data_IF_584385416422
#
_entry.id   IF_584385416422
#
_cell.length_a   1.000
_cell.length_b   1.000
_cell.length_c   1.000
_cell.angle_alpha   90.00
_cell.angle_beta   90.00
_cell.angle_gamma   90.00
#
_symmetry.space_group_name_H-M   'P 1'
#
loop_
_entity.id
_entity.type
_entity.pdbx_description
1 polymer ?
#
# COMPACT_ATOMS: atom_id res chain seq x y z
N UNK A 1 -20.38 3.93 -3.82
CA UNK A 1 -19.10 4.74 -4.24
C UNK A 1 -20.10 6.48 -4.17
N UNK A 2 -19.26 7.15 -3.52
CA UNK A 2 -19.58 8.53 -3.54
C UNK A 2 -18.65 9.25 -4.14
N UNK A 3 -18.38 10.01 -4.77
CA UNK A 3 -17.31 10.21 -5.72
C UNK A 3 -17.75 12.51 -5.19
N UNK A 4 -16.32 13.33 -4.75
CA UNK A 4 -16.22 14.33 -4.40
C UNK A 4 -15.39 15.14 -4.90
N UNK A 5 -15.29 16.32 -5.34
CA UNK A 5 -13.96 17.64 -5.29
C UNK A 5 -13.51 17.87 -4.55
N UNK A 6 -12.52 17.83 -3.71
CA UNK A 6 -11.65 18.43 -2.33
C UNK A 6 -10.87 19.30 -2.70
N UNK A 7 -10.13 19.23 -3.66
CA UNK A 7 -9.19 20.37 -3.60
C UNK A 7 -9.11 20.28 -5.16
N UNK A 8 -8.44 21.45 -5.95
CA UNK A 8 -8.09 21.52 -7.53
C UNK A 8 -7.48 20.52 -7.97
N UNK A 9 -7.51 19.72 -9.10
CA UNK A 9 -6.81 19.07 -9.79
C UNK A 9 -5.12 19.03 -10.08
N UNK A 10 -4.53 18.45 -9.78
CA UNK A 10 -3.21 18.69 -9.55
C UNK A 10 -2.38 19.51 -8.06
N UNK A 11 -3.65 19.65 -6.89
CA UNK A 11 -2.69 20.50 -6.02
C UNK A 11 -2.05 19.89 -5.29
N UNK A 12 -2.25 18.46 -5.55
CA UNK A 12 -1.00 17.67 -4.75
C UNK A 12 -0.24 17.33 -6.19
N UNK A 13 1.11 17.44 -6.06
CA UNK A 13 1.64 17.36 -7.52
C UNK A 13 2.64 15.04 -7.83
N UNK A 14 1.69 15.13 -8.40
CA UNK A 14 2.40 14.09 -8.71
C UNK A 14 3.88 14.42 -9.07
N UNK A 15 4.97 13.26 -8.75
CA UNK A 15 6.40 12.92 -9.08
C UNK A 15 6.53 12.30 -10.32
N UNK A 16 6.78 13.19 -11.28
CA UNK A 16 7.20 12.79 -13.00
C UNK A 16 9.23 12.54 -12.50
N UNK A 17 9.51 11.43 -13.76
CA UNK A 17 11.13 11.35 -14.00
C UNK A 17 11.77 11.29 -11.85
N UNK A 18 11.53 10.20 -11.24
CA UNK A 18 11.91 10.39 -10.10
C UNK A 18 13.25 10.16 -10.04
N UNK A 19 14.23 10.44 -9.17
CA UNK A 19 15.81 10.75 -8.63
C UNK A 19 15.65 9.68 -8.01
N UNK A 20 17.06 8.75 -7.38
CA UNK A 20 17.40 7.73 -6.72
C UNK A 20 18.58 7.68 -6.37
N UNK A 21 18.58 7.40 -5.07
CA UNK A 21 19.94 7.72 -4.35
C UNK A 21 20.45 6.07 -3.75
N UNK A 22 21.87 5.92 -3.35
CA UNK A 22 21.90 4.67 -2.38
C UNK A 22 21.77 4.88 -1.13
N UNK A 23 21.87 6.21 -0.62
CA UNK A 23 21.67 6.88 1.17
C UNK A 23 21.09 7.47 1.04
N UNK A 24 19.87 7.27 2.18
CA UNK A 24 18.71 7.92 2.84
C UNK A 24 19.16 8.77 3.67
N UNK A 25 18.67 10.28 4.04
CA UNK A 25 19.47 10.96 5.37
C UNK A 25 18.15 11.05 5.95
N UNK A 26 17.10 10.55 5.93
CA UNK A 26 16.07 10.01 6.94
C UNK A 26 16.10 9.29 8.37
N UNK A 27 15.01 9.40 9.39
CA UNK A 27 15.00 8.32 10.00
C UNK A 27 15.28 6.96 9.29
N UNK A 28 16.06 5.79 10.29
CA UNK A 28 16.27 4.16 9.84
C UNK A 28 15.00 3.51 9.82
N UNK A 29 13.75 4.27 10.59
CA UNK A 29 12.27 3.61 10.82
C UNK A 29 11.21 4.26 10.14
N UNK A 30 11.83 5.38 9.08
CA UNK A 30 10.89 5.76 8.43
C UNK A 30 10.07 4.60 6.96
N UNK A 31 9.01 4.61 7.25
CA UNK A 31 8.17 3.93 6.10
C UNK A 31 8.59 4.07 4.77
N UNK A 32 8.85 3.12 3.91
CA UNK A 32 8.85 3.40 2.45
C UNK A 32 8.13 2.19 1.70
N UNK A 33 7.76 2.68 0.90
CA UNK A 33 7.33 0.86 -0.38
C UNK A 33 8.22 0.49 -0.92
N UNK A 34 8.55 -0.55 -0.71
CA UNK A 34 9.57 -0.83 -1.39
C UNK A 34 8.82 -2.07 -2.53
N UNK A 35 10.00 -2.20 -4.07
CA UNK A 35 9.60 -2.34 -5.16
C UNK A 35 10.69 -3.28 -5.59
N UNK A 36 10.45 -4.23 -5.80
CA UNK A 36 11.69 -5.08 -6.86
C UNK A 36 10.99 -5.64 -7.99
N UNK A 37 11.92 -5.51 -9.14
CA UNK A 37 11.48 -5.35 -10.65
C UNK A 37 12.49 -6.33 -11.34
N UNK A 38 12.77 -7.83 -11.52
CA UNK A 38 14.05 -7.77 -11.70
C UNK A 38 15.18 -7.90 -10.73
N UNK A 39 16.60 -7.16 -10.99
CA UNK A 39 17.71 -6.92 -10.20
C UNK A 39 17.59 -5.35 -9.79
N UNK A 40 16.55 -4.58 -9.93
CA UNK A 40 15.75 -3.22 -9.92
C UNK A 40 14.83 -3.10 -8.90
N UNK A 41 15.75 -2.34 -7.29
CA UNK A 41 15.04 -2.51 -6.06
C UNK A 41 15.03 -1.26 -5.76
N UNK A 42 13.50 -0.48 -5.28
CA UNK A 42 13.88 0.66 -5.11
C UNK A 42 13.21 0.47 -4.30
N UNK A 43 13.23 2.02 -3.14
CA UNK A 43 12.35 2.65 -2.41
C UNK A 43 12.02 3.47 -2.09
N UNK A 44 10.76 3.87 -2.20
CA UNK A 44 9.70 5.29 -1.84
C UNK A 44 9.26 5.85 -0.54
N UNK A 45 9.71 6.78 -0.18
CA UNK A 45 9.44 7.03 1.39
C UNK A 45 7.86 7.69 1.18
N UNK A 46 7.37 7.28 2.39
CA UNK A 46 5.74 7.69 2.61
C UNK A 46 5.97 9.23 2.89
N UNK A 47 6.90 9.31 3.79
CA UNK A 47 6.94 11.04 4.01
C UNK A 47 7.07 12.00 3.19
N UNK A 48 7.77 11.70 1.74
CA UNK A 48 7.52 11.67 0.64
C UNK A 48 6.01 12.54 -0.29
N UNK A 49 5.67 10.73 -0.12
CA UNK A 49 4.24 10.16 -0.67
C UNK A 49 3.46 11.06 0.35
N UNK A 50 3.27 11.29 1.17
CA UNK A 50 2.38 12.40 1.88
C UNK A 50 2.10 13.61 0.94
N UNK A 51 3.01 13.97 0.58
CA UNK A 51 2.74 15.54 -0.33
C UNK A 51 2.44 15.47 -1.96
N UNK A 52 2.76 14.20 -1.91
CA UNK A 52 2.71 13.86 -3.72
C UNK A 52 1.55 13.05 -4.09
N UNK A 53 1.43 11.85 -3.52
CA UNK A 53 0.60 10.99 -3.11
C UNK A 53 0.86 9.63 -4.89
N UNK A 54 1.33 9.88 -5.68
CA UNK A 54 1.38 9.50 -6.89
C UNK A 54 3.32 9.56 -7.75
N UNK A 55 3.92 8.58 -8.25
CA UNK A 55 5.01 8.70 -8.72
C UNK A 55 4.87 7.76 -9.63
N UNK A 56 5.15 8.45 -11.41
CA UNK A 56 4.96 7.58 -12.05
C UNK A 56 6.86 7.30 -12.46
N UNK A 57 6.85 6.21 -12.54
CA UNK A 57 8.07 5.31 -12.58
C UNK A 57 8.07 4.55 -14.05
N UNK A 58 9.47 4.30 -14.00
CA UNK A 58 9.79 2.86 -15.17
C UNK A 58 10.86 2.49 -13.98
N UNK A 59 10.85 1.06 -13.61
CA UNK A 59 11.72 -0.28 -12.47
C UNK A 59 11.07 -1.27 -13.09
N UNK A 60 12.80 -1.51 -13.65
CA UNK A 60 13.20 -3.05 -14.34
C UNK A 60 12.48 -2.94 -15.48
N UNK A 61 12.26 -1.74 -16.24
CA UNK A 61 11.51 -1.96 -17.69
C UNK A 61 10.16 -2.03 -17.33
N UNK A 62 9.67 -1.91 -16.39
CA UNK A 62 8.43 -1.81 -16.23
C UNK A 62 7.45 -0.42 -16.26
N UNK A 63 6.64 0.45 -16.90
CA UNK A 63 6.29 1.63 -16.67
C UNK A 63 5.52 1.20 -15.20
N UNK A 64 5.50 1.76 -14.16
CA UNK A 64 4.48 1.73 -13.00
C UNK A 64 4.15 2.90 -12.28
N UNK A 65 2.70 3.00 -11.74
CA UNK A 65 2.40 4.13 -10.62
C UNK A 65 3.04 3.73 -9.36
N UNK A 66 3.16 4.43 -8.34
CA UNK A 66 3.42 3.85 -6.67
C UNK A 66 2.53 5.18 -6.53
N UNK A 67 1.62 4.41 -5.94
CA UNK A 67 0.35 5.57 -5.22
C UNK A 67 0.30 5.37 -3.40
N UNK A 68 -0.18 6.45 -2.45
CA UNK A 68 -0.10 6.40 -1.49
C UNK A 68 -1.57 7.53 -1.15
N UNK A 69 -2.67 6.96 -0.31
CA UNK A 69 -3.78 7.40 -0.15
C UNK A 69 -3.65 7.96 1.29
N UNK A 70 -3.05 9.26 2.01
CA UNK A 70 -2.85 9.24 3.57
C UNK A 70 -4.21 9.17 4.25
N UNK A 71 -5.39 9.71 3.51
CA UNK A 71 -6.56 9.34 3.99
C UNK A 71 -6.97 7.89 4.71
N UNK A 72 -6.37 6.90 3.57
CA UNK A 72 -6.96 5.53 3.43
C UNK A 72 -5.62 4.75 3.86
N UNK A 73 -4.82 5.41 4.37
CA UNK A 73 -3.31 4.79 4.38
C UNK A 73 -3.15 3.44 3.72
N UNK A 74 -3.22 3.83 2.15
CA UNK A 74 -3.01 2.76 1.08
C UNK A 74 -2.09 3.25 0.10
N UNK A 75 -1.15 1.90 -0.16
CA UNK A 75 0.10 2.32 -0.87
C UNK A 75 -0.33 0.68 -1.34
N UNK A 76 -0.82 0.94 -2.97
CA UNK A 76 -0.37 0.32 -4.07
C UNK A 76 0.17 0.44 -5.21
N UNK A 77 1.08 -0.28 -5.72
CA UNK A 77 1.91 -0.41 -6.76
C UNK A 77 1.11 -0.83 -7.99
N UNK A 78 1.11 0.04 -8.86
CA UNK A 78 0.15 -0.75 -10.30
C UNK A 78 1.30 -0.55 -12.09
N UNK A 79 1.04 -1.81 -12.29
CA UNK A 79 1.68 -1.60 -13.68
C UNK A 79 0.66 -0.69 -14.34
N UNK A 80 1.17 0.03 -14.73
CA UNK A 80 0.15 1.56 -15.38
C UNK A 80 0.40 1.36 -16.91
N UNK A 81 0.09 0.24 -17.23
CA UNK A 81 -0.13 -0.47 -19.12
C UNK A 81 -1.78 -1.11 -18.99
N UNK A 82 -2.52 -0.70 -19.57
CA UNK A 82 -3.34 -0.86 -20.10
C UNK A 82 -3.64 -0.85 -21.27
N UNK A 83 -4.34 -2.24 -21.78
CA UNK A 83 -3.92 -2.70 -23.41
C UNK A 83 -2.62 -1.94 -24.13
N UNK A 84 -2.75 -1.69 -25.06
CA UNK A 84 -1.46 -1.16 -25.76
C UNK A 84 -1.17 0.17 -25.23
N UNK A 85 -1.51 0.63 -24.19
CA UNK A 85 -1.30 2.25 -23.39
C UNK A 85 -0.51 2.03 -22.40
N UNK A 86 0.35 3.02 -22.18
CA UNK A 86 1.09 3.72 -20.93
C UNK A 86 0.28 4.91 -20.62
N UNK A 87 -0.09 4.42 -19.51
CA UNK A 87 -0.86 5.58 -18.99
C UNK A 87 0.08 6.78 -17.69
N UNK A 88 0.00 7.78 -17.47
CA UNK A 88 0.77 8.56 -16.89
C UNK A 88 -0.30 8.81 -16.00
N UNK A 89 -0.39 9.22 -14.59
CA UNK A 89 -1.21 9.54 -13.89
C UNK A 89 -1.08 10.71 -12.73
N UNK A 90 -1.98 11.27 -12.56
CA UNK A 90 -1.75 12.56 -11.34
C UNK A 90 -3.49 12.72 -10.57
N UNK A 91 -3.22 13.05 -9.69
CA UNK A 91 -4.02 13.88 -8.61
C UNK A 91 -5.17 14.62 -9.07
N UNK A 92 -6.50 14.01 -8.85
CA UNK A 92 -7.73 14.82 -9.54
C UNK A 92 -8.14 15.91 -8.88
N UNK A 93 -7.49 15.97 -7.68
CA UNK A 93 -8.73 16.26 -5.75
C UNK A 93 -10.02 16.28 -5.80
N UNK A 94 -9.87 14.80 -6.54
CA UNK A 94 -11.44 13.91 -6.00
C UNK A 94 -11.41 13.09 -4.97
N UNK A 95 -12.23 12.90 -4.04
CA UNK A 95 -12.06 11.60 -3.04
C UNK A 95 -13.32 10.72 -3.65
N UNK A 96 -13.17 8.81 -3.47
CA UNK A 96 -14.16 8.36 -4.14
C UNK A 96 -14.76 7.42 -2.72
N UNK A 97 -15.37 7.59 -1.88
CA UNK A 97 -15.40 7.35 -0.51
C UNK A 97 -14.07 6.98 0.60
N UNK A 98 -13.91 8.44 0.49
CA UNK A 98 -12.27 8.80 1.37
C UNK A 98 -11.45 8.65 0.15
N UNK A 99 -11.02 7.89 -0.52
CA UNK A 99 -9.95 6.76 -1.56
C UNK A 99 -9.76 8.18 -2.36
N UNK A 100 -8.33 8.61 -2.37
CA UNK A 100 -7.80 9.41 -3.79
C UNK A 100 -8.81 8.65 -5.07
N UNK A 101 -9.35 9.77 -5.77
CA UNK A 101 -9.22 9.56 -7.21
C UNK A 101 -7.99 10.06 -8.19
N UNK A 102 -7.14 9.26 -8.76
CA UNK A 102 -6.18 9.31 -9.74
C UNK A 102 -7.22 9.87 -11.27
N UNK A 103 -6.32 10.38 -12.35
CA UNK A 103 -6.74 10.60 -13.06
C UNK A 103 -5.58 10.12 -14.34
N UNK A 104 -5.48 9.66 -15.45
CA UNK A 104 -4.84 9.34 -16.16
C UNK A 104 -5.04 10.63 -17.05
N UNK A 105 -3.39 10.81 -18.15
CA UNK A 105 -3.39 12.27 -19.17
C UNK A 105 -3.97 11.54 -19.90
N UNK A 106 -3.77 10.38 -20.94
CA UNK A 106 -4.28 10.09 -22.04
C UNK A 106 -5.48 10.31 -22.32
N UNK A 107 -6.72 10.04 -21.84
CA UNK A 107 -8.09 9.83 -21.52
C UNK A 107 -8.84 10.86 -20.87
N UNK A 108 -8.12 11.03 -19.79
CA UNK A 108 -8.88 11.80 -18.59
C UNK A 108 -9.70 10.80 -17.76
N UNK A 109 -9.80 9.61 -17.71
CA UNK A 109 -10.32 8.58 -17.39
C UNK A 109 -9.58 9.04 -15.60
N UNK A 110 -11.07 8.70 -14.76
CA UNK A 110 -10.71 8.58 -13.15
C UNK A 110 -10.83 7.10 -12.34
N UNK A 111 -9.93 6.76 -11.52
CA UNK A 111 -9.38 5.49 -11.15
C UNK A 111 -9.49 6.10 -9.31
N UNK A 112 -10.32 4.86 -8.83
CA UNK A 112 -10.33 4.94 -7.59
C UNK A 112 -8.86 4.03 -7.26
N UNK A 113 -8.13 4.59 -6.28
CA UNK A 113 -6.44 4.48 -6.00
C UNK A 113 -6.64 2.51 -5.35
N UNK A 114 -7.11 3.01 -4.72
CA UNK A 114 -7.38 1.24 -3.86
C UNK A 114 -7.52 0.28 -4.43
N UNK A 115 -8.60 0.42 -5.24
CA UNK A 115 -8.95 -0.77 -6.67
C UNK A 115 -8.49 -0.69 -7.82
N UNK A 116 -7.63 0.18 -8.31
CA UNK A 116 -7.09 0.99 -9.33
C UNK A 116 -7.85 0.44 -10.66
N UNK A 117 -9.57 0.46 -10.42
CA UNK A 117 -10.47 0.48 -10.88
C UNK A 117 -10.72 1.75 -11.90
N UNK A 118 -11.04 2.17 -13.09
CA UNK A 118 -11.47 3.45 -13.50
C UNK A 118 -12.82 3.10 -13.04
N UNK A 119 -13.23 4.37 -13.04
CA UNK A 119 -14.54 4.60 -11.97
C UNK A 119 -15.82 5.85 -13.03
N UNK A 120 -14.75 6.66 -14.20
CA UNK A 120 -15.53 7.61 -14.76
C UNK A 120 -14.18 7.81 -15.98
N UNK A 121 -15.04 7.90 -17.16
CA UNK A 121 -14.16 8.20 -18.35
C UNK A 121 -14.21 7.27 -19.60
N UNK A 122 -13.29 7.30 -20.33
CA UNK A 122 -13.33 6.51 -21.41
C UNK A 122 -12.78 4.99 -20.96
N UNK A 123 -12.18 4.47 -20.35
CA UNK A 123 -11.39 3.37 -19.84
C UNK A 123 -12.40 2.89 -18.37
N UNK A 124 -13.71 3.52 -17.98
CA UNK A 124 -14.58 3.39 -16.99
C UNK A 124 -14.63 1.61 -16.57
N UNK A 125 -14.35 0.74 -15.92
CA UNK A 125 -14.39 -0.56 -16.08
C UNK A 125 -13.53 -1.38 -16.23
N UNK A 126 -12.60 -0.44 -16.65
CA UNK A 126 -11.19 -1.66 -16.75
C UNK A 126 -10.10 -1.39 -15.34
N UNK A 127 -9.09 -2.25 -15.18
CA UNK A 127 -8.33 -2.78 -14.07
C UNK A 127 -6.72 -2.43 -14.23
N UNK A 128 -6.08 -1.95 -13.31
CA UNK A 128 -4.82 -1.60 -13.19
C UNK A 128 -4.47 -2.87 -12.54
N UNK A 129 -2.99 -3.47 -13.02
CA UNK A 129 -2.56 -5.02 -12.42
C UNK A 129 -1.63 -4.11 -11.26
N UNK A 130 -1.98 -4.93 -10.15
CA UNK A 130 -1.17 -5.10 -8.81
C UNK A 130 0.32 -5.58 -8.92
N UNK A 131 0.94 -4.66 -8.83
CA UNK A 131 2.33 -5.59 -8.58
C UNK A 131 2.54 -5.81 -7.08
N UNK A 132 3.64 -6.66 -6.93
CA UNK A 132 4.56 -7.16 -5.37
C UNK A 132 5.43 -6.06 -4.81
N UNK A 133 4.62 -5.29 -4.13
CA UNK A 133 5.22 -4.36 -3.58
C UNK A 133 4.52 -4.37 -1.95
N UNK A 134 5.49 -3.44 -1.13
CA UNK A 134 4.73 -3.63 0.36
C UNK A 134 5.69 -2.46 1.17
N UNK A 135 4.80 -2.17 2.11
CA UNK A 135 5.53 -0.95 2.96
C UNK A 135 6.33 -2.10 3.99
N UNK A 136 7.52 -0.85 3.99
CA UNK A 136 8.35 -1.16 5.15
C UNK A 136 9.32 -0.55 6.02
N UNK A 137 10.17 -0.85 7.03
CA UNK A 137 11.06 0.56 7.13
C UNK A 137 12.11 0.80 6.18
N UNK A 138 12.72 1.67 6.80
CA UNK A 138 13.95 1.96 5.66
C UNK A 138 15.47 0.90 6.34
N UNK A 139 15.13 0.70 7.66
CA UNK A 139 16.69 -0.19 7.95
C UNK A 139 15.93 -1.96 7.65
N UNK A 140 14.98 -2.12 7.35
CA UNK A 140 14.57 -3.73 6.53
C UNK A 140 14.86 -3.65 5.02
N UNK A 141 14.21 -2.64 5.03
CA UNK A 141 14.78 -2.41 3.40
C UNK A 141 16.00 -2.40 2.78
N UNK A 142 16.93 -1.88 3.73
CA UNK A 142 18.36 -1.92 3.08
C UNK A 142 19.36 -3.22 3.88
N UNK A 143 18.71 -3.96 5.01
CA UNK A 143 19.40 -5.23 5.17
C UNK A 143 19.16 -6.16 4.14
N UNK A 144 18.56 -6.56 3.31
CA UNK A 144 18.30 -7.20 2.37
C UNK A 144 18.37 -6.45 0.96
N UNK A 145 18.58 -5.64 0.96
CA UNK A 145 18.77 -4.69 -0.19
C UNK A 145 20.06 -4.31 -0.31
N UNK A 146 20.95 -4.06 -0.48
CA UNK A 146 22.65 -3.43 -0.43
C UNK A 146 23.03 -2.46 -2.10
N UNK A 147 22.48 -3.03 -2.53
CA UNK A 147 22.04 -2.19 -4.16
C UNK A 147 20.63 -1.39 -4.61
N UNK A 148 20.19 -1.68 -3.38
CA UNK A 148 18.84 -1.43 -3.59
C UNK A 148 18.46 0.29 -3.32
N UNK A 149 17.91 1.07 -3.91
CA UNK A 149 18.13 2.45 -4.13
C UNK A 149 16.81 3.44 -3.70
N UNK A 150 16.38 4.45 -2.98
CA UNK A 150 15.67 5.51 -2.37
C UNK A 150 15.58 6.25 -3.42
N UNK A 151 14.28 6.97 -3.76
CA UNK A 151 13.90 7.80 -3.68
C UNK A 151 14.27 9.53 -3.26
N UNK A 152 14.76 10.09 -4.14
CA UNK A 152 15.58 11.91 -3.43
C UNK A 152 13.92 12.75 -3.27
N UNK A 153 14.15 13.62 -2.02
CA UNK A 153 13.33 14.43 -2.26
C UNK A 153 12.39 15.09 -3.72
N UNK A 154 11.56 15.55 -3.95
CA UNK A 154 11.02 15.58 -5.32
C UNK A 154 11.33 17.23 -4.97
N UNK A 155 10.33 17.65 -3.99
CA UNK A 155 10.76 19.07 -4.23
C UNK A 155 9.08 19.96 -4.74
N UNK A 156 8.95 21.16 -4.38
CA UNK A 156 7.74 21.91 -5.13
C UNK A 156 7.35 22.33 -4.02
N UNK A 157 5.68 22.70 -4.29
CA UNK A 157 4.81 22.81 -3.73
C UNK A 157 3.56 22.08 -3.34
N UNK A 158 2.64 21.79 -2.37
CA UNK A 158 1.87 20.69 -2.04
C UNK A 158 0.95 21.09 -0.93
N UNK A 159 -0.47 21.55 -1.42
CA UNK A 159 -1.89 21.64 -0.68
C UNK A 159 -1.57 20.84 0.19
N UNK A 160 -1.44 19.61 0.62
CA UNK A 160 -1.33 19.42 1.72
C UNK A 160 0.09 19.93 2.96
N UNK A 161 1.13 20.90 2.44
CA UNK A 161 1.96 21.17 3.08
C UNK A 161 1.58 23.02 3.70
N UNK A 162 0.25 23.19 3.61
CA UNK A 162 -0.73 24.25 4.07
C UNK A 162 -1.85 23.83 5.17
N UNK A 163 -2.56 24.52 5.74
CA UNK A 163 -3.83 24.40 6.16
C UNK A 163 -4.66 24.65 5.16
N UNK A 164 -4.73 25.49 4.02
CA UNK A 164 -5.39 26.38 3.31
C UNK A 164 -5.46 25.56 1.55
N UNK A 165 -6.44 25.96 0.96
CA UNK A 165 -6.78 25.05 -0.76
C UNK A 165 -5.87 25.40 -1.40
N UNK A 166 -4.55 26.36 -0.76
CA UNK A 166 -3.46 27.01 -1.98
C UNK A 166 -2.40 25.90 -1.73
N UNK A 167 -1.54 25.56 -2.84
CA UNK A 167 0.08 24.50 -2.55
C UNK A 167 1.11 25.66 -2.16
N UNK A 168 1.33 25.03 -0.83
CA UNK A 168 2.60 25.60 -0.52
C UNK A 168 3.62 25.48 -0.04
N UNK A 169 5.45 25.88 -0.71
CA UNK A 169 6.54 25.14 -0.26
C UNK A 169 6.60 23.83 0.90
N UNK A 170 6.67 22.52 0.10
CA UNK A 170 6.81 21.33 0.52
C UNK A 170 8.02 20.98 1.52
N UNK A 171 7.73 20.95 3.29
CA UNK A 171 9.15 21.03 4.16
C UNK A 171 8.83 19.13 4.43
N UNK A 172 9.91 18.15 3.92
CA UNK A 172 9.29 17.05 4.41
C UNK A 172 9.74 16.33 5.98
N UNK A 173 10.55 17.20 6.72
CA UNK A 173 10.44 16.90 8.72
C UNK A 173 9.41 17.60 8.92
N UNK A 174 8.22 17.65 8.02
CA UNK A 174 6.85 17.95 9.05
C UNK A 174 5.62 16.62 8.50
N UNK A 175 5.13 16.48 9.18
CA UNK A 175 3.87 15.02 9.15
C UNK A 175 2.86 15.51 9.25
N UNK A 176 2.20 15.86 8.02
CA UNK A 176 0.50 16.92 7.26
C UNK A 176 -0.37 15.56 8.09
N UNK A 177 -0.18 14.28 8.41
CA UNK A 177 -0.88 13.64 8.55
C UNK A 177 -1.36 12.56 9.92
N UNK A 178 -0.07 13.18 10.40
CA UNK A 178 0.34 12.56 11.57
C UNK A 178 -1.18 12.40 12.69
N UNK A 179 -1.39 13.99 12.89
CA UNK A 179 -2.64 14.44 13.57
C UNK A 179 -3.46 13.02 13.42
N UNK A 180 -3.77 13.08 11.74
CA UNK A 180 -4.63 12.36 11.76
C UNK A 180 -4.70 10.90 11.60
N UNK A 181 -3.39 10.22 11.71
CA UNK A 181 -3.28 9.07 12.14
C UNK A 181 -3.31 8.26 13.12
N UNK A 182 -3.48 9.78 14.27
CA UNK A 182 -3.23 9.12 15.75
C UNK A 182 -4.84 9.56 16.21
N UNK A 183 -5.29 10.45 15.96
CA UNK A 183 -6.91 10.42 16.18
C UNK A 183 -7.95 9.85 16.19
N UNK A 184 -8.96 9.61 16.92
CA UNK A 184 -10.06 8.76 16.59
C UNK A 184 -11.08 9.31 15.31
N UNK A 185 -11.52 8.09 14.66
CA UNK A 185 -12.92 8.75 13.64
C UNK A 185 -11.72 8.16 12.65
N UNK A 186 -12.15 8.68 10.77
CA UNK A 186 -11.93 8.19 9.80
C UNK A 186 -12.85 9.10 8.55
N UNK A 187 -11.69 9.04 7.65
CA UNK A 187 -11.91 10.15 6.26
C UNK A 187 -11.70 11.76 6.09
N UNK A 188 -12.10 11.93 5.37
CA UNK A 188 -11.95 13.56 4.97
C UNK A 188 -12.75 14.67 5.84
N UNK A 189 -13.50 13.60 6.61
CA UNK A 189 -14.64 14.37 7.45
C UNK A 189 -13.57 14.87 8.71
N UNK A 190 -13.15 13.62 9.34
CA UNK A 190 -12.49 13.60 10.60
C UNK A 190 -11.51 14.28 10.58
N UNK A 191 -10.55 14.30 9.19
CA UNK A 191 -9.08 14.85 9.51
C UNK A 191 -9.49 16.36 9.26
N UNK A 192 -10.48 17.11 8.74
CA UNK A 192 -10.90 18.38 8.06
C UNK A 192 -11.55 18.57 9.79
N UNK A 193 -12.22 17.99 11.06
CA UNK A 193 -12.52 17.91 12.03
C UNK A 193 -14.61 18.53 11.68
N UNK A 194 -15.02 18.28 10.59
CA UNK A 194 -16.07 18.60 9.76
C UNK A 194 -17.46 17.35 10.45
N UNK A 195 -16.47 16.49 10.87
CA UNK A 195 -17.49 15.25 11.01
C UNK A 195 -16.36 14.15 11.18
N UNK A 196 -17.75 12.96 11.05
CA UNK A 196 -17.05 11.51 10.80
C UNK A 196 -17.76 10.78 10.21
N UNK A 197 -17.66 9.42 9.78
CA UNK A 197 -18.65 8.41 8.88
C UNK A 197 -18.31 7.53 10.00
N UNK A 198 -20.18 6.92 10.68
CA UNK A 198 -20.45 5.76 11.65
C UNK A 198 -19.25 4.35 10.99
N UNK A 199 -18.92 4.13 12.04
CA UNK A 199 -18.33 2.94 11.84
C UNK A 199 -19.39 1.41 12.30
N UNK A 200 -19.29 0.27 11.77
CA UNK A 200 -20.05 -0.39 12.53
C UNK A 200 -19.11 -1.23 13.32
N UNK A 201 -19.46 -1.62 14.33
CA UNK A 201 -19.03 -2.04 15.28
C UNK A 201 -18.70 -3.64 15.42
N UNK A 202 -19.53 -4.35 14.37
CA UNK A 202 -19.63 -5.75 13.98
C UNK A 202 -18.44 -6.93 13.33
N UNK A 203 -17.29 -6.02 13.52
CA UNK A 203 -16.15 -6.15 12.73
C UNK A 203 -15.04 -6.63 13.40
N UNK A 204 -15.80 -7.58 14.65
CA UNK A 204 -14.62 -8.09 15.58
C UNK A 204 -13.62 -7.27 16.05
N UNK A 205 -14.51 -6.40 16.82
CA UNK A 205 -13.31 -5.26 17.28
C UNK A 205 -12.17 -4.74 16.28
N UNK A 206 -12.53 -4.61 15.27
CA UNK A 206 -11.46 -3.95 14.31
C UNK A 206 -11.71 -2.40 14.04
N UNK A 207 -10.79 -1.42 14.50
CA UNK A 207 -10.96 -0.21 14.58
C UNK A 207 -11.13 0.31 12.61
N UNK A 208 -11.57 1.52 12.72
CA UNK A 208 -11.66 1.66 10.82
C UNK A 208 -10.13 1.85 10.49
N UNK A 209 -9.20 2.31 10.97
CA UNK A 209 -8.07 2.51 10.52
C UNK A 209 -6.96 1.85 10.71
N UNK A 210 -7.49 0.66 11.37
CA UNK A 210 -6.64 -0.69 11.71
C UNK A 210 -5.79 -1.02 10.22
N UNK A 211 -4.59 -1.31 10.34
CA UNK A 211 -3.92 -1.36 9.37
C UNK A 211 -4.24 -3.07 8.52
N UNK A 212 -4.19 -3.19 7.30
CA UNK A 212 -4.46 -4.10 6.98
C UNK A 212 -4.15 -4.76 5.78
N UNK A 213 -3.58 -5.81 4.93
CA UNK A 213 -3.10 -6.06 3.98
C UNK A 213 -4.29 -7.06 3.12
N UNK A 214 -4.42 -6.42 2.20
CA UNK A 214 -5.66 -7.15 1.11
C UNK A 214 -5.00 -7.73 0.22
N UNK A 215 -5.55 -8.89 -0.56
CA UNK A 215 -5.28 -9.73 -0.93
C UNK A 215 -6.02 -10.07 -1.93
N UNK A 216 -5.95 -9.96 -3.02
CA UNK A 216 -6.80 -10.54 -4.30
C UNK A 216 -6.53 -11.56 -4.99
N UNK A 217 -6.88 -12.93 -5.25
CA UNK A 217 -6.46 -13.86 -6.27
C UNK A 217 -8.12 -14.39 -7.45
N UNK A 218 -7.95 -14.70 -8.17
CA UNK A 218 -9.30 -15.68 -8.60
C UNK A 218 -10.51 -14.66 -8.70
N UNK A 219 -10.75 -13.56 -8.07
CA UNK A 219 -11.52 -13.12 -7.27
C UNK A 219 -12.40 -13.45 -6.02
N UNK A 220 -11.05 -13.88 -5.49
CA UNK A 220 -11.04 -14.10 -3.83
C UNK A 220 -10.89 -12.80 -2.93
N UNK A 221 -10.93 -11.94 -2.41
CA UNK A 221 -10.46 -10.87 -1.85
C UNK A 221 -10.55 -11.40 -0.08
N UNK A 222 -9.55 -11.17 0.08
CA UNK A 222 -9.39 -10.96 1.94
C UNK A 222 -8.33 -10.21 2.20
N UNK A 223 -8.65 -9.27 3.65
CA UNK A 223 -8.33 -8.08 4.24
C UNK A 223 -7.78 -9.09 5.38
N UNK A 224 -6.48 -9.04 5.59
CA UNK A 224 -5.64 -9.69 6.90
C UNK A 224 -5.58 -8.41 7.68
N UNK A 225 -6.27 -8.59 8.59
CA UNK A 225 -5.88 -6.98 9.90
C UNK A 225 -4.63 -7.70 10.73
N UNK A 226 -4.20 -6.44 10.90
CA UNK A 226 -2.67 -6.73 11.40
C UNK A 226 -2.71 -7.39 12.73
N UNK A 227 -3.44 -6.80 13.72
CA UNK A 227 -3.81 -7.61 15.22
C UNK A 227 -4.47 -8.56 15.18
N UNK A 228 -4.89 -9.44 14.36
CA UNK A 228 -5.09 -10.80 13.75
C UNK A 228 -3.88 -11.22 13.65
N UNK A 229 -3.13 -10.84 13.17
CA UNK A 229 -1.66 -11.93 13.18
C UNK A 229 -0.65 -11.85 14.00
N UNK A 230 -0.93 -10.35 14.97
CA UNK A 230 0.07 -10.73 15.86
C UNK A 230 -0.88 -11.36 17.11
N UNK A 231 -1.39 -11.51 17.02
CA UNK A 231 -2.66 -12.33 18.17
C UNK A 231 -2.32 -13.88 17.82
N UNK A 232 -2.32 -14.20 16.47
CA UNK A 232 -1.37 -15.56 16.43
C UNK A 232 -0.20 -15.92 16.02
N UNK A 233 0.24 -15.22 17.05
CA UNK A 233 1.63 -15.12 17.03
C UNK A 233 2.63 -14.91 15.78
N UNK A 234 2.10 -13.39 15.47
CA UNK A 234 3.00 -12.97 14.32
C UNK A 234 2.82 -13.52 13.03
N UNK A 235 2.04 -14.58 12.93
CA UNK A 235 2.10 -15.49 11.46
C UNK A 235 1.05 -16.11 11.11
N UNK A 236 0.16 -15.90 9.93
CA UNK A 236 -0.88 -16.45 9.89
C UNK A 236 -0.57 -17.10 8.46
N UNK A 237 -1.44 -18.25 7.67
CA UNK A 237 -1.98 -18.65 6.28
C UNK A 237 -3.08 -18.10 5.95
N UNK A 238 -2.87 -17.32 5.02
CA UNK A 238 -4.70 -17.59 4.21
C UNK A 238 -4.56 -18.24 2.99
N UNK A 239 -5.49 -19.29 2.84
CA UNK A 239 -6.15 -20.08 1.49
C UNK A 239 -6.72 -19.04 0.29
N UNK A 240 -6.50 -19.02 -0.73
CA UNK A 240 -6.84 -17.96 -2.05
C UNK A 240 -8.00 -18.44 -2.94
N UNK A 241 -8.25 -19.50 -2.34
CA UNK A 241 -8.81 -20.50 -3.07
C UNK A 241 -10.35 -19.99 -3.38
N UNK A 242 -11.16 -20.24 -4.60
CA UNK A 242 -12.70 -20.74 -4.45
C UNK A 242 -12.90 -22.40 -4.06
N UNK A 243 -14.27 -22.71 -3.50
CA UNK A 243 -14.03 -23.64 -2.99
C UNK A 243 -13.82 -25.03 -3.58
N UNK A 244 -13.58 -25.12 -4.84
CA UNK A 244 -13.08 -26.39 -5.76
C UNK A 244 -11.83 -26.96 -5.31
N UNK A 245 -11.69 -28.18 -4.64
CA UNK A 245 -10.37 -29.26 -4.31
C UNK A 245 -9.40 -29.10 -5.31
N UNK A 246 -9.68 -29.48 -6.48
CA UNK A 246 -9.16 -29.68 -7.61
C UNK A 246 -7.66 -28.85 -8.46
N UNK A 247 -7.90 -27.28 -7.68
CA UNK A 247 -7.29 -25.96 -8.15
C UNK A 247 -5.78 -26.33 -6.94
N UNK A 248 -4.81 -25.45 -7.96
CA UNK A 248 -3.39 -25.57 -7.43
C UNK A 248 -3.60 -25.09 -6.20
N UNK A 249 -3.15 -25.05 -4.93
CA UNK A 249 -2.85 -24.27 -3.36
C UNK A 249 -2.34 -23.02 -3.87
N UNK A 250 -2.94 -21.91 -4.16
CA UNK A 250 -2.36 -20.37 -3.90
C UNK A 250 -2.76 -20.24 -2.61
N UNK A 251 -1.88 -20.33 -1.56
CA UNK A 251 -1.59 -20.28 -0.13
C UNK A 251 -0.55 -18.92 -0.11
N UNK A 252 -1.32 -18.10 0.57
CA UNK A 252 -0.52 -16.92 1.10
C UNK A 252 0.13 -16.72 2.41
N UNK A 253 1.59 -16.69 3.08
CA UNK A 253 1.91 -16.64 4.53
C UNK A 253 1.87 -14.87 4.73
N UNK A 254 1.44 -14.70 5.98
CA UNK A 254 1.02 -13.11 6.16
C UNK A 254 2.04 -12.95 7.62
N UNK A 255 3.07 -12.44 7.49
CA UNK A 255 3.71 -12.11 8.77
C UNK A 255 3.21 -10.60 9.18
N UNK A 256 3.17 -10.27 10.42
CA UNK A 256 3.38 -9.79 11.57
C UNK A 256 4.94 -9.11 12.11
N UNK A 257 5.77 -7.90 11.84
CA UNK A 257 6.88 -7.88 12.44
C UNK A 257 6.55 -6.13 12.36
N UNK A 258 8.03 -5.98 13.28
CA UNK A 258 8.54 -4.55 13.54
C UNK A 258 8.76 -3.60 12.44
N UNK A 259 8.88 -3.71 11.34
CA UNK A 259 8.68 -3.67 10.02
C UNK A 259 7.61 -3.22 8.89
N UNK A 260 6.75 -4.10 9.86
CA UNK A 260 5.00 -3.86 9.64
C UNK A 260 4.35 -5.41 9.08
N UNK A 261 3.61 -5.27 8.10
CA UNK A 261 2.84 -6.73 8.03
C UNK A 261 3.45 -7.26 5.89
N UNK A 262 3.75 -8.13 6.29
CA UNK A 262 4.33 -8.89 4.94
C UNK A 262 3.31 -9.81 4.38
N UNK A 263 2.82 -9.94 2.97
CA UNK A 263 2.17 -11.35 2.52
C UNK A 263 3.45 -11.73 1.47
N UNK A 264 3.48 -13.03 1.48
CA UNK A 264 4.48 -13.81 0.28
C UNK A 264 3.71 -15.31 -0.11
N UNK A 265 4.17 -15.35 -1.02
CA UNK A 265 3.66 -17.01 -1.42
C UNK A 265 3.84 -18.05 -0.87
N UNK A 266 3.07 -18.78 0.22
CA UNK A 266 3.54 -20.02 0.87
C UNK A 266 3.69 -21.36 0.35
N UNK A 267 4.88 -21.77 0.06
CA UNK A 267 5.34 -23.30 -0.66
C UNK A 267 4.75 -24.71 -0.15
N UNK A 268 3.99 -24.12 1.09
CA UNK A 268 3.37 -25.57 2.04
C UNK A 268 4.15 -25.48 3.30
N UNK A 269 4.55 -24.44 3.42
CA UNK A 269 5.17 -24.25 4.89
C UNK A 269 4.51 -24.26 6.05
N UNK A 270 4.65 -24.63 7.62
CA UNK A 270 4.47 -23.85 8.68
C UNK A 270 5.34 -23.21 9.13
N UNK A 271 5.17 -22.17 9.58
CA UNK A 271 5.86 -21.00 10.53
C UNK A 271 5.55 -21.41 11.70
N UNK A 272 6.30 -21.14 12.45
CA UNK A 272 6.63 -20.56 14.01
C UNK A 272 7.45 -19.51 14.48
N UNK A 273 6.93 -19.02 15.39
CA UNK A 273 7.77 -17.47 15.90
C UNK A 273 8.59 -18.07 16.94
N UNK A 274 10.28 -17.37 16.76
CA UNK A 274 11.04 -18.07 17.87
C UNK A 274 10.84 -17.04 18.66
N UNK A 275 10.02 -16.11 18.69
CA UNK A 275 9.97 -15.01 20.51
C UNK A 275 10.77 -13.98 19.78
N UNK A 276 11.09 -13.40 18.60
CA UNK A 276 11.00 -11.80 18.62
C UNK A 276 10.71 -11.37 17.46
N UNK A 277 10.19 -10.55 17.18
CA UNK A 277 9.20 -9.65 16.13
C UNK A 277 9.15 -9.93 15.02
N UNK A 278 10.29 -10.44 14.15
CA UNK A 278 11.32 -10.54 13.29
C UNK A 278 11.15 -12.14 12.38
N UNK A 279 11.31 -12.52 13.15
CA UNK A 279 11.69 -14.14 12.70
C UNK A 279 11.11 -15.18 13.08
N UNK A 280 11.02 -15.89 11.92
CA UNK A 280 9.86 -17.48 11.89
C UNK A 280 10.45 -18.51 11.74
N UNK A 281 10.48 -20.33 12.25
CA UNK A 281 11.14 -20.94 11.99
C UNK A 281 10.46 -22.04 10.76
N UNK A 282 10.73 -22.54 9.74
CA UNK A 282 9.46 -23.19 8.90
C UNK A 282 10.90 -24.05 8.36
N UNK A 283 10.44 -25.30 8.09
CA UNK A 283 11.92 -26.13 7.01
C UNK A 283 12.98 -26.04 7.42
N UNK A 284 13.16 -26.50 8.80
CA UNK A 284 14.38 -26.56 9.11
C UNK A 284 15.22 -25.39 9.13
N UNK A 285 15.17 -23.85 8.64
CA UNK A 285 15.59 -22.48 8.68
C UNK A 285 14.76 -21.86 9.68
N UNK A 286 15.78 -20.34 9.53
CA UNK A 286 15.17 -19.38 10.05
C UNK A 286 14.49 -18.60 9.01
N UNK A 287 13.16 -17.53 8.75
CA UNK A 287 13.26 -16.95 8.07
C UNK A 287 12.83 -15.42 9.01
N UNK A 288 13.34 -14.65 8.06
CA UNK A 288 12.83 -12.73 8.12
C UNK A 288 11.64 -12.77 7.70
N UNK A 289 11.02 -12.05 8.39
CA UNK A 289 9.07 -12.36 8.20
C UNK A 289 9.19 -11.07 7.51
N UNK A 290 9.82 -10.04 7.81
CA UNK A 290 10.02 -8.45 6.73
C UNK A 290 10.46 -8.59 5.76
N UNK A 291 11.69 -9.58 5.12
CA UNK A 291 11.64 -9.50 3.96
C UNK A 291 11.77 -10.56 3.38
N UNK A 292 11.30 -11.77 3.58
CA UNK A 292 10.85 -13.41 3.16
C UNK A 292 12.61 -13.91 3.05
N UNK A 293 13.22 -13.41 3.29
CA UNK A 293 14.53 -14.24 3.19
C UNK A 293 15.29 -15.13 4.41
N UNK A 294 15.38 -16.54 4.15
CA UNK A 294 15.85 -17.23 4.80
C UNK A 294 17.52 -17.50 5.14
N UNK A 295 17.61 -17.76 6.29
CA UNK A 295 19.07 -17.46 6.83
C UNK A 295 20.22 -18.45 5.82
N UNK A 296 19.58 -19.49 4.82
CA UNK A 296 20.34 -20.22 4.10
C UNK A 296 20.35 -19.42 2.43
N UNK A 297 19.74 -18.44 2.53
CA UNK A 297 20.09 -17.70 1.39
C UNK A 297 18.02 -17.85 1.02
N UNK A 298 17.58 -18.96 0.92
CA UNK A 298 16.22 -18.55 0.14
C UNK A 298 15.30 -17.76 0.04
N UNK A 299 14.49 -17.18 -0.70
CA UNK A 299 13.21 -15.94 -0.32
C UNK A 299 12.18 -16.74 -1.17
N UNK A 300 11.23 -16.39 0.28
CA UNK A 300 9.79 -16.14 -0.57
C UNK A 300 9.55 -15.19 -1.84
N UNK A 301 8.66 -15.80 -2.85
CA UNK A 301 7.99 -14.55 -3.45
C UNK A 301 6.62 -13.38 -2.28
N UNK A 302 6.89 -12.03 -2.52
CA UNK A 302 6.22 -11.40 -2.18
C UNK A 302 4.97 -11.35 -3.28
N UNK A 303 3.77 -11.72 -3.00
CA UNK A 303 2.61 -11.41 -3.71
C UNK A 303 2.08 -9.94 -4.11
N UNK A 304 1.44 -9.92 -4.87
CA UNK A 304 0.70 -8.38 -5.15
C UNK A 304 -0.51 -8.46 -4.32
N UNK A 305 -0.45 -6.79 -3.28
CA UNK A 305 -1.35 -6.60 -2.16
C UNK A 305 -1.50 -5.24 -2.26
N UNK A 306 -2.37 -5.19 -1.61
CA UNK A 306 -2.55 -3.59 -0.96
C UNK A 306 -2.46 -3.66 0.47
N UNK A 307 -1.54 -2.36 0.84
CA UNK A 307 -1.67 -2.52 2.28
C UNK A 307 -2.35 -0.40 2.54
N UNK A 308 -3.73 -0.82 3.04
CA UNK A 308 -4.79 0.15 3.50
C UNK A 308 -5.23 -0.09 5.42
N UNK A 309 -6.02 1.20 5.68
CA UNK A 309 -7.01 1.16 6.32
C UNK A 309 -8.25 0.05 6.17
N UNK A 310 -9.25 -0.58 7.24
CA UNK A 310 -9.78 -1.63 7.80
C UNK A 310 -11.30 -0.82 6.68
N UNK A 311 -11.49 0.54 6.80
CA UNK A 311 -12.62 1.33 6.27
C UNK A 311 -12.43 1.16 4.96
N UNK A 312 -11.57 1.78 4.30
CA UNK A 312 -11.14 1.57 2.58
C UNK A 312 -11.21 0.12 2.07
N UNK A 313 -10.91 -1.04 2.84
CA UNK A 313 -11.15 -2.17 2.30
C UNK A 313 -12.40 -2.40 2.88
N UNK A 314 -13.04 -2.64 3.22
CA UNK A 314 -14.67 -2.55 3.66
C UNK A 314 -15.29 -1.71 2.59
N UNK A 315 -14.82 -0.79 2.33
CA UNK A 315 -15.34 0.08 1.44
C UNK A 315 -15.58 -0.36 -0.24
N UNK A 316 -14.31 -1.21 -0.56
CA UNK A 316 -14.47 -1.98 -2.00
C UNK A 316 -14.72 -3.27 -1.92
N UNK A 317 -14.76 -3.95 -0.84
CA UNK A 317 -14.80 -5.54 -1.13
C UNK A 317 -15.99 -6.14 -0.11
N UNK A 318 -16.24 -4.95 0.88
CA UNK A 318 -17.64 -5.50 1.40
C UNK A 318 -16.95 -5.73 3.12
N UNK A 319 -18.05 -5.71 4.18
CA UNK A 319 -17.90 -6.29 5.68
C UNK A 319 -17.53 -7.76 5.89
N UNK A 320 -18.01 -8.41 4.72
CA UNK A 320 -17.34 -10.19 4.51
C UNK A 320 -15.98 -10.23 3.84
N UNK A 321 -15.31 -9.73 3.52
CA UNK A 321 -13.97 -9.60 2.63
C UNK A 321 -12.90 -9.57 3.92
N UNK A 322 -13.23 -10.05 5.40
CA UNK A 322 -11.99 -10.44 6.00
C UNK A 322 -11.46 -11.23 6.74
N UNK A 323 -10.61 -11.63 6.46
CA UNK A 323 -9.93 -13.08 7.89
C UNK A 323 -10.32 -12.99 8.80
N UNK A 324 -10.98 -14.04 9.36
CA UNK A 324 -11.34 -14.05 10.68
C UNK A 324 -10.57 -15.60 11.01
N UNK A 325 -10.51 -16.18 12.06
CA UNK A 325 -9.81 -16.89 12.30
C UNK A 325 -10.87 -18.35 12.98
#
# INVERSE_FOLDING_TARGET
MNVRQVIPRDAIPSVEDPRFVETYSGPEDDEVISLTVGDDTRAYPIRYLHYHEIVNDTVGGIPVAVTWCPLCGSAVVYDRRVGDRTLEFGVSGKLADDDLVMYDRETESEWKQSLGEAIAGELAGESLTVLPAGVTTWDAFTDTNPDGRVMTPPGGESEAAGDGDDPEPIDYDLEPYEHYFEMDGYGLGAHRGTGGRDWDADLDDIDPKTVVVGLEHEGVAVGVPLPVVESASGVVTVDMRKESPDEDRHSVVVFATDAGIHAFSNPGFTFDSVGDSRTFRADGTDWDGATGVAEDGRKLDRVPACRLFAFAWRDDHGADAFYRR
#
